data_IF_611917012668
#
_entry.id   IF_611917012668
#
_cell.length_a   1.000
_cell.length_b   1.000
_cell.length_c   1.000
_cell.angle_alpha   90.00
_cell.angle_beta   90.00
_cell.angle_gamma   90.00
#
_symmetry.space_group_name_H-M   'P 1'
#
loop_
_entity.id
_entity.type
_entity.pdbx_description
1 polymer ?
#
# COMPACT_ATOMS: atom_id res chain seq x y z
N UNK A 1 70.53 8.40 47.53
CA UNK A 1 69.15 8.27 45.72
C UNK A 1 68.00 9.19 45.97
N UNK A 2 68.19 10.33 45.75
CA UNK A 2 67.32 11.31 45.97
C UNK A 2 65.86 11.12 45.48
N UNK A 3 64.55 10.79 46.06
CA UNK A 3 63.21 10.63 45.51
C UNK A 3 62.70 11.57 45.30
N UNK A 4 62.68 11.94 43.88
CA UNK A 4 61.67 13.47 43.64
C UNK A 4 59.93 12.97 44.07
N UNK A 5 59.50 13.85 44.96
CA UNK A 5 58.05 13.64 45.58
C UNK A 5 57.23 14.45 43.89
N UNK A 6 56.44 13.33 43.66
CA UNK A 6 55.60 13.98 42.37
C UNK A 6 54.22 15.02 43.41
N UNK A 7 54.92 15.84 43.02
CA UNK A 7 53.66 16.97 43.36
C UNK A 7 52.04 16.78 42.78
N UNK A 8 50.93 16.08 43.18
CA UNK A 8 49.75 16.25 42.69
C UNK A 8 49.43 17.07 42.85
N UNK A 9 49.50 18.09 41.48
CA UNK A 9 48.82 19.46 41.03
C UNK A 9 47.23 19.21 41.47
N UNK A 10 46.12 19.85 42.38
CA UNK A 10 45.00 19.69 42.50
C UNK A 10 44.36 20.23 41.25
N UNK A 11 43.05 20.47 41.14
CA UNK A 11 42.27 21.02 40.07
C UNK A 11 42.16 22.33 40.59
N UNK A 12 42.32 23.14 39.55
CA UNK A 12 42.16 24.25 40.06
C UNK A 12 40.66 24.74 39.77
N UNK A 13 39.82 25.98 40.54
CA UNK A 13 38.96 26.24 40.92
C UNK A 13 37.97 26.99 38.75
N UNK A 14 39.33 27.51 38.69
CA UNK A 14 38.93 28.24 37.22
C UNK A 14 38.43 26.74 36.36
N UNK A 15 39.29 26.01 36.42
CA UNK A 15 38.99 24.54 35.65
C UNK A 15 37.83 24.13 35.88
N UNK A 16 37.59 23.27 37.13
CA UNK A 16 36.51 22.88 37.41
C UNK A 16 34.91 24.04 36.78
N UNK A 17 35.14 25.22 36.87
CA UNK A 17 34.00 26.29 36.62
C UNK A 17 34.07 26.09 34.57
N UNK A 18 35.15 26.17 34.26
CA UNK A 18 35.43 25.52 32.75
C UNK A 18 34.94 24.64 32.42
N UNK A 19 35.16 23.58 32.48
CA UNK A 19 34.82 21.87 32.51
C UNK A 19 32.89 22.43 32.79
N UNK A 20 32.30 22.73 33.95
CA UNK A 20 31.01 23.19 34.08
C UNK A 20 30.32 23.72 32.94
N UNK A 21 30.74 24.63 32.54
CA UNK A 21 30.74 25.02 31.16
C UNK A 21 30.37 24.81 29.86
N UNK A 22 31.65 23.57 29.84
CA UNK A 22 31.53 23.16 29.09
C UNK A 22 29.94 21.79 28.92
N UNK A 23 30.35 21.30 29.71
CA UNK A 23 29.44 20.00 30.34
C UNK A 23 28.03 20.89 29.89
N UNK A 24 27.42 22.09 30.31
CA UNK A 24 26.27 22.79 30.41
C UNK A 24 25.59 22.52 28.60
N UNK A 25 26.75 23.26 28.24
CA UNK A 25 26.75 24.34 26.82
C UNK A 25 26.81 22.07 25.75
N UNK A 26 27.28 21.22 26.11
CA UNK A 26 27.18 19.97 25.38
C UNK A 26 25.89 19.61 25.98
N UNK A 27 25.71 19.98 27.24
CA UNK A 27 23.75 19.51 27.46
C UNK A 27 22.77 20.26 26.94
N UNK A 28 22.98 21.16 26.67
CA UNK A 28 22.08 22.09 26.04
C UNK A 28 21.51 21.67 24.19
N UNK A 29 22.97 21.17 23.79
CA UNK A 29 23.11 20.64 22.49
C UNK A 29 22.53 19.94 22.45
N UNK A 30 22.62 18.78 23.33
CA UNK A 30 21.93 17.39 23.54
C UNK A 30 20.07 17.34 23.33
N UNK A 31 20.12 18.16 24.36
CA UNK A 31 18.17 18.89 24.17
C UNK A 31 17.86 18.51 22.90
N UNK A 32 18.58 19.40 22.85
CA UNK A 32 17.88 20.50 21.40
C UNK A 32 17.82 19.27 20.26
N UNK A 33 18.97 18.29 20.52
CA UNK A 33 19.12 17.16 19.38
C UNK A 33 18.13 16.22 19.91
N UNK A 34 17.70 15.79 20.83
CA UNK A 34 16.68 14.48 21.58
C UNK A 34 15.51 15.32 20.80
N UNK A 35 14.96 16.37 20.89
CA UNK A 35 13.94 17.22 20.39
C UNK A 35 13.50 16.85 18.75
N UNK A 36 14.42 16.91 18.08
CA UNK A 36 14.95 16.89 16.92
C UNK A 36 14.21 15.45 16.40
N UNK A 37 15.30 14.43 17.34
CA UNK A 37 15.19 13.23 16.94
C UNK A 37 13.77 12.54 17.47
N UNK A 38 12.55 13.07 18.31
CA UNK A 38 11.55 12.73 18.51
C UNK A 38 10.77 12.64 17.87
N UNK A 39 11.03 14.18 16.89
CA UNK A 39 10.07 14.79 16.30
C UNK A 39 10.37 13.98 14.81
N UNK A 40 11.02 13.81 13.97
CA UNK A 40 11.55 12.90 13.06
C UNK A 40 11.10 11.84 13.43
N UNK A 41 11.33 10.72 14.56
CA UNK A 41 10.86 9.70 15.00
C UNK A 41 9.39 9.49 14.58
N UNK A 42 8.66 10.20 15.27
CA UNK A 42 7.32 10.46 14.99
C UNK A 42 6.76 10.32 13.74
N UNK A 43 7.16 11.42 12.84
CA UNK A 43 6.88 12.07 11.41
C UNK A 43 7.19 9.99 10.69
N UNK A 44 8.74 9.98 10.94
CA UNK A 44 9.04 8.59 10.25
C UNK A 44 7.69 7.25 10.80
N UNK A 45 7.33 7.43 11.90
CA UNK A 45 6.35 6.44 12.05
C UNK A 45 5.08 6.81 11.35
N UNK A 46 4.24 7.70 11.44
CA UNK A 46 3.50 8.30 10.81
C UNK A 46 3.36 8.08 9.08
N UNK A 47 4.62 7.81 8.84
CA UNK A 47 4.66 7.52 7.36
C UNK A 47 4.45 6.17 7.24
N UNK A 48 5.40 5.28 7.97
CA UNK A 48 5.55 3.60 7.77
C UNK A 48 3.63 3.53 7.79
N UNK A 49 3.19 4.07 9.35
CA UNK A 49 1.95 3.57 9.36
C UNK A 49 0.89 3.36 7.98
N UNK A 50 1.04 4.60 7.29
CA UNK A 50 0.49 5.34 6.32
C UNK A 50 0.54 4.10 5.19
N UNK A 51 1.80 3.91 5.05
CA UNK A 51 2.25 2.70 4.07
C UNK A 51 1.91 1.62 3.75
N UNK A 52 2.10 0.77 5.33
CA UNK A 52 1.40 -0.05 5.87
C UNK A 52 -0.04 -0.34 5.61
N UNK A 53 -1.03 0.66 5.88
CA UNK A 53 -2.28 0.94 5.98
C UNK A 53 -2.47 0.71 4.08
N UNK A 54 -1.99 1.60 3.68
CA UNK A 54 -2.31 1.49 2.33
C UNK A 54 -2.10 -0.18 1.45
N UNK A 55 -0.64 -0.58 1.85
CA UNK A 55 -0.22 -1.71 1.62
C UNK A 55 -1.60 -3.35 1.64
N UNK A 56 -1.54 -2.68 3.22
CA UNK A 56 -3.16 -3.95 3.41
C UNK A 56 -3.87 -3.59 2.91
N UNK A 57 -4.48 -2.41 2.43
CA UNK A 57 -5.70 -2.50 2.04
C UNK A 57 -5.84 -2.70 0.76
N UNK A 58 -4.57 -2.67 -0.42
CA UNK A 58 -4.65 -3.24 -1.67
C UNK A 58 -3.93 -4.62 -1.66
N UNK A 59 -3.85 -5.35 -0.60
CA UNK A 59 -3.87 -6.41 -0.27
C UNK A 59 -5.43 -7.04 -0.25
N UNK A 60 -6.24 -6.48 0.52
CA UNK A 60 -7.51 -6.95 0.83
C UNK A 60 -8.29 -6.51 -0.49
N UNK A 61 -8.31 -5.84 -1.18
CA UNK A 61 -8.53 -5.67 -3.01
C UNK A 61 -8.20 -6.76 -3.72
N UNK A 62 -6.89 -6.80 -3.41
CA UNK A 62 -6.24 -8.05 -4.08
C UNK A 62 -6.85 -9.82 -4.12
N UNK A 63 -7.05 -9.65 -3.05
CA UNK A 63 -7.58 -11.44 -2.14
C UNK A 63 -9.35 -11.12 -2.50
N UNK A 64 -9.74 -9.74 -2.68
CA UNK A 64 -11.73 -10.04 -3.31
C UNK A 64 -12.25 -9.76 -1.84
N UNK A 65 -11.33 -9.60 -0.63
CA UNK A 65 -11.98 -9.58 0.66
C UNK A 65 -12.95 -8.32 0.69
N UNK A 66 -11.80 -6.90 -0.22
CA UNK A 66 -12.88 -5.73 -0.34
C UNK A 66 -13.38 -5.49 -1.65
N UNK A 67 -14.50 -5.04 -2.11
CA UNK A 67 -14.73 -5.00 -3.42
C UNK A 67 -14.10 -3.67 -4.18
N UNK A 68 -13.77 -3.82 -5.46
CA UNK A 68 -13.03 -3.14 -6.41
C UNK A 68 -13.85 -1.41 -6.71
N UNK A 69 -14.26 -1.23 -5.65
CA UNK A 69 -15.34 0.24 -5.79
C UNK A 69 -14.48 1.59 -5.33
N UNK A 70 -15.18 1.85 -5.98
CA UNK A 70 -13.91 3.63 -5.47
C UNK A 70 -15.07 4.45 -4.07
N UNK A 71 -13.65 4.58 -2.76
CA UNK A 71 -14.56 4.83 -1.48
C UNK A 71 -13.85 6.30 -1.10
N UNK A 72 -14.22 7.04 -0.51
CA UNK A 72 -13.75 8.30 -0.06
C UNK A 72 -14.16 8.34 1.50
N UNK A 73 -12.77 8.78 2.23
CA UNK A 73 -12.91 8.82 3.23
C UNK A 73 -13.76 8.17 4.40
N UNK A 74 -13.48 6.89 4.54
CA UNK A 74 -13.47 5.73 5.15
C UNK A 74 -13.00 5.80 6.42
N UNK A 75 -13.53 5.15 7.54
CA UNK A 75 -12.62 5.40 8.88
C UNK A 75 -12.05 4.19 8.18
N UNK A 76 -10.33 3.49 8.78
CA UNK A 76 -9.65 2.59 9.28
C UNK A 76 -9.99 1.53 10.23
N UNK A 77 -10.12 0.10 10.29
CA UNK A 77 -10.82 -0.57 11.41
C UNK A 77 -10.13 0.11 12.53
N UNK A 78 -10.98 -0.58 13.49
CA UNK A 78 -10.89 -0.18 14.74
C UNK A 78 -9.91 -0.53 15.87
N UNK A 79 -9.23 -1.83 15.32
CA UNK A 79 -7.97 -2.29 15.66
C UNK A 79 -6.57 -1.38 15.69
N UNK A 80 -6.48 -0.22 15.04
CA UNK A 80 -5.49 0.29 14.79
C UNK A 80 -5.93 1.88 15.37
N UNK A 81 -7.14 2.43 15.41
CA UNK A 81 -7.47 3.57 16.30
C UNK A 81 -7.36 2.99 17.78
N UNK A 82 -7.63 1.78 18.65
CA UNK A 82 -8.09 1.60 20.03
C UNK A 82 -6.77 1.45 20.14
N UNK A 83 -5.54 1.32 19.96
CA UNK A 83 -3.97 0.80 20.63
C UNK A 83 -3.19 1.68 21.03
N UNK A 84 -3.44 3.20 20.18
CA UNK A 84 -2.62 4.39 20.12
C UNK A 84 -2.89 5.79 20.78
N UNK A 85 -3.19 5.87 21.81
CA UNK A 85 -3.65 7.18 22.59
C UNK A 85 -5.29 8.01 22.15
N UNK A 86 -6.10 7.06 22.88
CA UNK A 86 -7.61 7.76 22.68
C UNK A 86 -7.57 9.31 23.42
N UNK A 87 -6.73 10.02 23.27
CA UNK A 87 -6.69 11.04 23.71
C UNK A 87 -7.17 12.60 22.69
N UNK A 88 -6.44 11.95 21.56
CA UNK A 88 -6.74 12.58 20.13
C UNK A 88 -7.68 11.92 19.27
N UNK A 89 -8.61 12.83 19.06
CA UNK A 89 -9.92 12.46 18.28
C UNK A 89 -9.04 12.54 16.83
N UNK A 90 -7.77 11.23 16.06
CA UNK A 90 -7.32 11.43 15.28
C UNK A 90 -7.41 10.23 14.58
N UNK A 91 -8.80 10.21 13.46
CA UNK A 91 -8.84 8.65 12.92
C UNK A 91 -7.98 8.96 11.83
N UNK A 92 -7.89 7.33 11.45
CA UNK A 92 -7.29 7.62 9.77
C UNK A 92 -8.12 6.54 8.78
N UNK A 93 -8.43 7.81 7.86
CA UNK A 93 -8.76 7.37 6.57
C UNK A 93 -8.36 6.75 5.38
N UNK A 94 -8.92 6.03 4.72
CA UNK A 94 -8.92 5.63 3.83
C UNK A 94 -9.83 5.60 2.43
N UNK A 95 -9.24 6.03 1.56
CA UNK A 95 -9.56 6.28 -0.24
C UNK A 95 -9.08 5.53 -0.99
N UNK A 96 -9.97 4.90 -1.50
CA UNK A 96 -9.75 4.54 -2.71
C UNK A 96 -10.23 4.98 -4.07
N UNK A 97 -9.78 4.69 -5.09
CA UNK A 97 -10.19 5.56 -6.26
C UNK A 97 -9.46 4.63 -7.62
N UNK A 98 -11.00 3.54 -8.11
CA UNK A 98 -10.45 2.74 -8.90
C UNK A 98 -11.17 3.44 -10.37
N UNK A 99 -9.89 3.10 -11.41
CA UNK A 99 -10.20 3.90 -12.75
C UNK A 99 -9.97 2.73 -14.02
N UNK A 100 -10.97 2.20 -14.71
CA UNK A 100 -10.35 1.46 -15.95
C UNK A 100 -9.43 2.41 -16.65
N UNK A 101 -8.67 1.46 -17.47
CA UNK A 101 -7.63 2.16 -18.24
C UNK A 101 -7.75 1.28 -19.65
N UNK A 102 -8.33 0.77 -19.90
CA UNK A 102 -8.72 0.04 -21.10
C UNK A 102 -9.74 -0.96 -21.27
N UNK A 103 -10.12 -0.99 -22.09
CA UNK A 103 -11.47 -2.04 -22.56
C UNK A 103 -11.34 -3.49 -22.25
N UNK A 104 -9.91 -3.78 -22.12
CA UNK A 104 -9.47 -5.10 -21.52
C UNK A 104 -9.26 -5.67 -20.48
N UNK A 105 -10.09 -4.94 -19.69
CA UNK A 105 -10.24 -4.93 -17.96
C UNK A 105 -9.06 -4.47 -17.43
N UNK A 106 -8.27 -3.60 -17.59
CA UNK A 106 -7.47 -3.31 -16.61
C UNK A 106 -7.51 -1.95 -16.02
N UNK A 107 -7.64 -2.20 -14.49
CA UNK A 107 -8.02 -1.61 -13.54
C UNK A 107 -6.62 -0.37 -13.02
N UNK A 108 -6.59 0.56 -13.07
CA UNK A 108 -5.70 1.38 -12.21
C UNK A 108 -6.35 1.48 -10.47
N UNK A 109 -6.07 1.42 -9.85
CA UNK A 109 -6.56 1.32 -8.23
C UNK A 109 -5.70 1.88 -7.74
N UNK A 110 -6.01 3.63 -6.97
CA UNK A 110 -5.30 4.41 -5.99
C UNK A 110 -5.71 4.05 -5.05
N UNK A 111 -4.80 3.92 -3.82
CA UNK A 111 -5.26 3.68 -2.45
C UNK A 111 -4.51 5.04 -1.68
N UNK A 112 -5.21 5.60 -1.37
CA UNK A 112 -4.88 6.90 0.15
C UNK A 112 -5.21 6.82 1.04
N UNK A 113 -4.15 7.00 1.51
CA UNK A 113 -4.50 6.61 3.47
C UNK A 113 -3.92 7.73 3.91
N UNK A 114 -4.97 8.52 4.72
CA UNK A 114 -4.94 10.60 5.81
C UNK A 114 -5.21 10.59 6.80
N UNK A 115 -3.90 10.78 7.66
CA UNK A 115 -4.39 10.61 8.96
C UNK A 115 -5.41 12.21 8.91
N UNK A 116 -6.54 12.51 9.70
CA UNK A 116 -7.42 13.19 9.44
C UNK A 116 -7.43 14.58 11.30
N UNK A 117 -6.48 15.38 11.36
CA UNK A 117 -5.96 15.95 12.59
C UNK A 117 -6.74 17.86 11.87
N UNK A 118 -8.10 17.77 12.20
CA UNK A 118 -8.35 19.07 12.12
C UNK A 118 -7.62 20.41 12.93
N UNK A 119 -6.26 20.10 13.75
CA UNK A 119 -5.64 21.27 13.67
C UNK A 119 -4.74 21.31 12.62
N UNK A 120 -4.42 21.07 12.26
CA UNK A 120 -3.36 20.33 11.09
C UNK A 120 -3.04 20.50 9.81
N UNK A 121 -3.00 21.81 9.34
CA UNK A 121 -3.30 22.26 7.55
C UNK A 121 -2.53 21.16 6.67
N UNK A 122 -1.79 20.62 6.87
CA UNK A 122 -1.33 19.41 6.24
C UNK A 122 -1.28 18.15 7.19
N UNK A 123 -2.16 17.47 6.35
CA UNK A 123 -2.06 16.16 7.25
C UNK A 123 -1.28 15.11 6.17
N UNK A 124 -1.10 13.80 7.16
CA UNK A 124 0.02 13.30 6.86
C UNK A 124 -0.83 11.86 6.24
N UNK A 125 -0.49 12.24 4.83
CA UNK A 125 -1.20 11.03 3.60
C UNK A 125 -0.05 10.21 3.11
N UNK A 126 -0.48 9.02 2.30
CA UNK A 126 0.36 8.61 1.62
C UNK A 126 -0.69 7.96 0.92
N UNK A 127 -0.34 7.98 -0.63
CA UNK A 127 -0.95 7.07 -1.89
C UNK A 127 0.17 6.52 -2.65
N UNK A 128 -0.90 4.66 -2.63
CA UNK A 128 0.00 4.14 -3.69
C UNK A 128 -0.79 3.56 -4.99
N UNK A 129 -0.46 3.56 -5.82
CA UNK A 129 -1.45 3.00 -6.87
C UNK A 129 -0.83 1.48 -7.32
N UNK A 130 -1.77 0.64 -7.91
CA UNK A 130 -1.65 -0.75 -8.51
C UNK A 130 -2.45 -1.05 -10.04
N UNK A 131 -1.93 -1.41 -10.66
CA UNK A 131 -2.80 -1.76 -11.73
C UNK A 131 -3.01 -3.45 -11.71
N UNK A 132 -4.27 -3.83 -12.08
CA UNK A 132 -5.17 -5.01 -11.51
C UNK A 132 -5.77 -5.53 -12.65
N UNK A 133 -5.90 -6.50 -13.05
CA UNK A 133 -7.31 -6.76 -14.32
C UNK A 133 -8.49 -6.80 -13.20
N UNK A 134 -9.55 -6.30 -13.96
CA UNK A 134 -10.75 -6.10 -13.17
C UNK A 134 -11.05 -7.72 -13.42
N UNK A 135 -11.48 -8.57 -11.96
CA UNK A 135 -12.08 -9.74 -12.00
C UNK A 135 -13.37 -10.01 -12.81
N UNK A 136 -14.10 -8.96 -12.95
CA UNK A 136 -15.57 -9.27 -13.48
C UNK A 136 -14.96 -9.57 -15.20
N UNK A 137 -14.01 -9.11 -15.82
CA UNK A 137 -13.52 -9.41 -17.38
C UNK A 137 -13.55 -10.81 -17.05
N UNK A 138 -14.83 -10.91 -18.24
CA UNK A 138 -14.78 -12.14 -18.93
C UNK A 138 -13.69 -12.37 -20.41
N UNK A 139 -12.94 -13.21 -20.13
CA UNK A 139 -11.77 -13.36 -21.00
C UNK A 139 -12.66 -14.22 -22.21
N UNK A 140 -12.64 -13.20 -23.49
CA UNK A 140 -13.51 -14.63 -24.48
C UNK A 140 -12.07 -15.64 -24.36
N UNK A 141 -12.79 -16.89 -24.29
CA UNK A 141 -12.10 -18.38 -24.83
C UNK A 141 -11.65 -17.72 -26.69
N UNK A 142 -10.53 -17.59 -26.21
CA UNK A 142 -9.97 -18.02 -27.43
C UNK A 142 -10.05 -19.41 -27.99
N UNK A 143 -11.03 -20.08 -28.83
CA UNK A 143 -11.51 -21.14 -29.27
C UNK A 143 -10.04 -21.40 -30.03
N UNK A 144 -9.27 -22.02 -29.54
CA UNK A 144 -8.13 -22.65 -30.41
C UNK A 144 -8.97 -24.29 -30.31
N UNK A 145 -9.57 -24.22 -31.54
CA UNK A 145 -9.77 -25.71 -32.05
C UNK A 145 -8.27 -26.37 -33.26
N UNK A 146 -7.35 -27.15 -32.05
CA UNK A 146 -6.67 -27.21 -33.09
C UNK A 146 -6.93 -28.92 -34.45
N UNK A 147 -7.89 -28.59 -34.24
CA UNK A 147 -8.50 -29.29 -35.37
C UNK A 147 -9.27 -28.95 -36.54
N UNK A 148 -9.98 -27.44 -36.33
CA UNK A 148 -10.52 -27.11 -37.65
C UNK A 148 -9.03 -26.91 -39.01
N UNK A 149 -8.08 -26.18 -38.86
CA UNK A 149 -6.92 -25.90 -39.86
C UNK A 149 -6.98 -27.67 -40.67
N UNK A 150 -6.65 -28.71 -39.79
CA UNK A 150 -6.54 -30.28 -40.33
C UNK A 150 -7.69 -30.44 -40.91
N UNK A 151 -8.64 -30.00 -41.29
CA UNK A 151 -9.82 -30.32 -42.02
C UNK A 151 -9.76 -29.59 -43.80
N UNK A 152 -9.31 -28.31 -43.36
CA UNK A 152 -9.11 -27.70 -44.57
C UNK A 152 -8.20 -28.40 -45.81
N UNK A 153 -6.68 -28.92 -45.00
CA UNK A 153 -6.24 -29.81 -46.25
C UNK A 153 -6.96 -31.01 -46.63
N UNK A 154 -7.97 -31.37 -46.18
CA UNK A 154 -8.10 -32.95 -46.12
C UNK A 154 -9.20 -33.12 -47.70
N UNK A 155 -9.44 -31.75 -48.08
CA UNK A 155 -10.52 -32.10 -49.28
C UNK A 155 -11.30 -33.16 -49.42
N UNK A 156 -11.81 -33.63 -48.62
CA UNK A 156 -13.01 -34.59 -48.64
C UNK A 156 -14.11 -33.90 -48.94
N UNK A 157 -14.86 -33.63 -50.19
CA UNK A 157 -15.96 -33.43 -51.27
C UNK A 157 -16.91 -34.53 -50.64
N UNK A 158 -17.42 -34.25 -49.82
CA UNK A 158 -18.73 -35.52 -49.73
C UNK A 158 -19.99 -34.98 -50.35
N UNK A 159 -20.12 -35.33 -51.50
CA UNK A 159 -21.33 -34.61 -52.73
C UNK A 159 -22.74 -34.76 -52.30
N UNK A 160 -23.35 -33.44 -52.31
CA UNK A 160 -24.69 -33.37 -52.22
C UNK A 160 -25.63 -34.07 -53.40
N UNK A 161 -26.34 -35.26 -52.63
CA UNK A 161 -27.37 -35.75 -53.70
C UNK A 161 -28.92 -35.23 -53.00
N UNK A 162 -28.92 -34.37 -53.69
CA UNK A 162 -30.86 -34.19 -53.42
C UNK A 162 -32.11 -34.71 -53.66
N UNK A 163 -32.65 -34.84 -52.50
CA UNK A 163 -33.97 -34.34 -52.85
C UNK A 163 -35.04 -35.59 -53.92
N UNK A 164 -35.93 -35.91 -52.88
CA UNK A 164 -37.25 -36.20 -53.49
C UNK A 164 -38.71 -36.83 -52.68
N UNK A 165 -39.74 -36.41 -52.66
CA UNK A 165 -40.60 -35.96 -52.07
C UNK A 165 -41.80 -37.30 -51.94
N UNK A 166 -42.67 -37.14 -50.94
CA UNK A 166 -44.01 -37.58 -50.78
C UNK A 166 -44.68 -38.59 -50.53
N UNK A 167 -45.93 -38.98 -49.82
CA UNK A 167 -46.81 -39.93 -50.02
C UNK A 167 -47.00 -40.94 -49.04
N UNK A 168 -47.63 -41.03 -48.04
CA UNK A 168 -48.92 -41.33 -47.50
C UNK A 168 -49.38 -42.60 -47.60
N UNK A 169 -49.86 -43.28 -46.63
CA UNK A 169 -50.67 -44.31 -46.17
C UNK A 169 -49.82 -45.84 -45.92
N UNK A 170 -50.05 -46.55 -44.82
CA UNK A 170 -52.12 -46.46 -44.12
C UNK A 170 -51.61 -48.20 -44.00
N UNK A 171 -52.16 -48.95 -42.62
CA UNK A 171 -52.18 -50.04 -42.19
C UNK A 171 -51.91 -51.39 -41.66
N UNK A 172 -52.04 -51.65 -40.44
CA UNK A 172 -52.33 -52.72 -40.22
C UNK A 172 -51.07 -53.08 -38.71
#
# INVERSE_FOLDING_TARGET
>A
MRRRLRTTRGFTLVEVVLALAILLLSLAILVQLNYLAMRNARIAREQCTAQLACASILAQLRAGELPLESVSDSPLDETLNEETFAMDDTAWLYSVDVVSIDDYGLLSVTVTVTRDRPQDPRPVSFSMTEWMIDPETEFPEIGYDPYAEASEELGLGAEETGESTEGTEGGL
#
